data_IF_121493128451
#
_entry.id   IF_121493128451
#
_cell.length_a   1.000
_cell.length_b   1.000
_cell.length_c   1.000
_cell.angle_alpha   90.00
_cell.angle_beta   90.00
_cell.angle_gamma   90.00
#
_symmetry.space_group_name_H-M   'P 1'
#
loop_
_entity.id
_entity.type
_entity.pdbx_description
1 polymer ?
#
# COMPACT_ATOMS: atom_id res chain seq x y z
N UNK A 1 -1.62 19.26 6.06
CA UNK A 1 -1.97 17.95 5.90
C UNK A 1 -1.00 17.22 6.60
N UNK A 2 -1.19 16.52 7.99
CA UNK A 2 -0.09 16.02 8.05
C UNK A 2 -0.37 14.09 8.11
N UNK A 3 1.32 13.52 7.62
CA UNK A 3 1.12 12.33 7.43
C UNK A 3 1.75 11.66 8.84
N UNK A 4 1.31 10.42 9.12
CA UNK A 4 1.71 9.70 10.19
C UNK A 4 2.94 8.26 9.33
N UNK A 5 3.62 7.99 9.91
CA UNK A 5 4.67 7.16 8.76
C UNK A 5 5.24 6.45 9.97
N UNK A 6 4.73 5.08 10.15
CA UNK A 6 6.28 4.30 10.81
C UNK A 6 6.76 3.31 9.87
N UNK A 7 8.20 4.01 10.28
CA UNK A 7 9.57 2.90 9.76
C UNK A 7 9.80 2.29 10.87
N UNK A 8 9.67 0.46 10.45
CA UNK A 8 10.44 0.19 11.31
C UNK A 8 11.16 -1.08 10.89
N UNK A 9 12.49 -1.57 11.37
CA UNK A 9 12.94 -2.81 10.98
C UNK A 9 12.28 -3.78 10.20
N UNK A 10 13.17 -4.67 9.21
CA UNK A 10 12.52 -5.87 8.58
C UNK A 10 11.78 -6.33 9.79
N UNK A 11 10.68 -6.71 9.22
CA UNK A 11 9.62 -8.19 10.07
C UNK A 11 9.56 -7.71 12.03
N UNK A 12 9.52 -6.37 12.30
CA UNK A 12 9.40 -5.68 13.48
C UNK A 12 7.84 -5.44 13.55
N UNK A 13 6.74 -5.86 13.06
CA UNK A 13 5.31 -5.75 13.58
C UNK A 13 4.60 -4.61 12.48
N UNK A 14 5.38 -4.71 11.59
CA UNK A 14 4.38 -4.08 10.13
C UNK A 14 3.20 -4.46 9.73
N UNK A 15 3.21 -5.98 9.99
CA UNK A 15 2.07 -6.77 9.95
C UNK A 15 0.62 -6.58 10.94
N UNK A 16 1.29 -6.47 11.64
CA UNK A 16 0.76 -6.63 13.43
C UNK A 16 -0.24 -4.67 12.87
N UNK A 17 0.57 -3.96 12.81
CA UNK A 17 0.35 -2.44 12.23
C UNK A 17 -0.85 -2.62 11.24
N UNK A 18 -0.35 -2.94 10.48
CA UNK A 18 -1.32 -3.08 9.36
C UNK A 18 -2.73 -3.61 9.23
N UNK A 19 -2.17 -5.00 10.28
CA UNK A 19 -3.57 -5.33 10.98
C UNK A 19 -5.15 -4.80 11.47
N UNK A 20 -3.81 -3.96 12.59
CA UNK A 20 -4.60 -3.38 13.20
C UNK A 20 -5.27 -1.92 12.72
N UNK A 21 -4.55 -1.09 11.74
CA UNK A 21 -5.49 -0.16 11.20
C UNK A 21 -6.58 -0.65 10.26
N UNK A 22 -6.12 -1.84 9.35
CA UNK A 22 -7.39 -2.44 8.65
C UNK A 22 -8.53 -2.91 9.19
N UNK A 23 -8.71 -3.56 10.22
CA UNK A 23 -9.43 -4.24 11.66
C UNK A 23 -10.43 -3.12 11.50
N UNK A 24 -9.93 -1.39 11.47
CA UNK A 24 -10.74 -0.21 12.97
C UNK A 24 -10.76 0.50 12.09
N UNK A 25 -10.50 0.82 10.73
CA UNK A 25 -10.44 1.69 9.92
C UNK A 25 -12.36 3.04 10.09
N UNK A 26 -13.19 1.87 9.98
CA UNK A 26 -14.35 2.63 10.43
C UNK A 26 -14.15 3.37 11.49
N UNK A 27 -13.76 2.88 12.33
CA UNK A 27 -13.11 3.87 13.83
C UNK A 27 -12.37 4.94 13.51
N UNK A 28 -11.70 4.83 12.71
CA UNK A 28 -10.12 5.69 12.23
C UNK A 28 -11.19 6.86 11.07
N UNK A 29 -11.41 6.64 10.92
CA UNK A 29 -12.57 7.58 9.70
C UNK A 29 -13.47 8.22 10.45
N UNK A 30 -13.82 7.93 11.36
CA UNK A 30 -15.01 8.33 12.39
C UNK A 30 -14.38 9.82 13.14
N UNK A 31 -13.49 9.50 13.70
CA UNK A 31 -11.96 10.16 13.58
C UNK A 31 -11.38 11.17 13.20
N UNK A 32 -11.90 11.82 11.71
CA UNK A 32 -11.40 12.49 10.53
C UNK A 32 -10.19 12.25 10.07
N UNK A 33 -9.36 10.36 10.46
CA UNK A 33 -8.42 10.14 9.89
C UNK A 33 -8.88 9.51 8.37
N UNK A 34 -7.99 9.59 7.05
CA UNK A 34 -8.47 8.70 6.29
C UNK A 34 -7.45 7.16 5.89
N UNK A 35 -7.75 6.21 6.31
CA UNK A 35 -7.79 5.17 5.08
C UNK A 35 -7.99 5.00 4.17
N UNK A 36 -6.74 4.87 3.20
CA UNK A 36 -6.88 4.76 1.71
C UNK A 36 -7.57 3.18 1.92
N UNK A 37 -7.95 3.23 0.24
CA UNK A 37 -8.34 1.58 -0.30
C UNK A 37 -8.29 1.25 -1.49
N UNK A 38 -8.01 2.30 -2.11
CA UNK A 38 -7.92 2.33 -4.21
C UNK A 38 -6.29 2.37 -4.33
N UNK A 39 -5.62 2.07 -3.34
CA UNK A 39 -4.03 1.63 -3.21
C UNK A 39 -3.54 0.55 -3.02
N UNK A 40 -4.45 -0.06 -2.59
CA UNK A 40 -4.47 -1.54 -1.93
C UNK A 40 -5.55 -1.55 -1.10
N UNK A 41 -5.94 -2.80 -0.11
CA UNK A 41 -7.21 -3.01 0.67
C UNK A 41 -6.55 -3.13 1.87
N UNK A 42 -5.02 -3.25 2.15
CA UNK A 42 -4.66 -3.92 3.61
C UNK A 42 -3.29 -3.09 3.85
N UNK A 43 -2.62 -3.76 2.80
CA UNK A 43 -1.10 -3.46 3.17
C UNK A 43 -0.47 -2.35 1.85
N UNK A 44 -1.34 -1.43 1.10
CA UNK A 44 -1.52 -0.81 0.26
C UNK A 44 0.24 -0.53 -0.97
N UNK A 45 -0.04 -2.49 -1.21
CA UNK A 45 1.15 -2.88 -2.01
C UNK A 45 1.15 -1.76 -3.55
N UNK A 46 -0.07 -1.53 -3.94
CA UNK A 46 -0.29 -0.85 -5.17
C UNK A 46 0.41 0.49 -5.06
N UNK A 47 0.90 0.91 -4.30
CA UNK A 47 1.34 2.71 -4.08
C UNK A 47 2.97 2.12 -4.21
N UNK A 48 3.11 1.07 -3.43
CA UNK A 48 4.48 0.43 -3.47
C UNK A 48 5.23 0.27 -5.16
N UNK A 49 4.50 -0.73 -5.78
CA UNK A 49 4.62 -1.03 -7.28
C UNK A 49 4.29 0.11 -8.17
N UNK A 50 3.82 1.64 -7.79
CA UNK A 50 4.07 2.30 -8.54
C UNK A 50 5.57 2.99 -9.07
N UNK A 51 6.70 2.72 -7.43
CA UNK A 51 8.16 3.05 -7.65
C UNK A 51 8.82 1.80 -8.20
N UNK A 52 8.11 0.46 -8.45
CA UNK A 52 8.97 -0.62 -9.24
C UNK A 52 9.37 -0.35 -10.49
N UNK A 53 10.67 -1.09 -10.68
CA UNK A 53 11.05 -1.29 -12.33
C UNK A 53 10.49 -2.60 -12.86
N UNK A 54 10.05 -2.26 -14.12
CA UNK A 54 9.21 -2.93 -14.35
C UNK A 54 10.49 -4.28 -14.86
N UNK A 55 11.56 -4.68 -14.96
CA UNK A 55 12.25 -5.59 -14.89
C UNK A 55 11.91 -5.96 -13.67
N UNK A 56 11.22 -5.93 -12.83
CA UNK A 56 11.21 -6.93 -11.10
C UNK A 56 9.51 -7.70 -11.53
N UNK A 57 9.98 -8.77 -12.07
CA UNK A 57 8.58 -9.59 -11.98
C UNK A 57 8.25 -10.46 -10.39
N UNK A 58 7.78 -9.42 -9.95
CA UNK A 58 7.12 -9.97 -8.54
C UNK A 58 5.58 -10.83 -8.72
N UNK A 59 5.08 -11.71 -7.89
CA UNK A 59 3.91 -12.75 -8.36
C UNK A 59 3.15 -11.89 -8.11
N UNK A 60 3.15 -10.73 -6.94
CA UNK A 60 2.27 -9.90 -6.62
C UNK A 60 1.70 -9.21 -7.53
N UNK A 61 2.91 -8.62 -8.88
CA UNK A 61 2.09 -8.00 -9.60
C UNK A 61 1.79 -8.83 -10.58
N UNK A 62 2.31 -9.68 -11.08
CA UNK A 62 1.36 -11.02 -11.90
C UNK A 62 0.64 -11.06 -11.74
N UNK A 63 -0.06 -11.27 -10.47
CA UNK A 63 -1.39 -12.03 -9.97
C UNK A 63 -2.35 -10.58 -9.83
N UNK A 64 -1.63 -9.88 -10.08
CA UNK A 64 -2.87 -8.34 -9.96
C UNK A 64 -3.04 -7.43 -11.20
N UNK A 65 -2.38 -7.83 -12.41
CA UNK A 65 -2.35 -7.38 -13.46
C UNK A 65 -1.97 -5.26 -13.60
N UNK A 66 -1.44 -5.45 -12.20
CA UNK A 66 -0.62 -3.50 -12.61
C UNK A 66 0.00 -3.33 -13.16
N UNK A 67 -0.44 -1.81 -13.82
CA UNK A 67 0.51 -1.38 -14.55
C UNK A 67 1.15 -0.25 -13.78
N UNK A 68 2.63 0.07 -14.06
CA UNK A 68 3.48 1.21 -13.28
C UNK A 68 3.57 2.94 -14.03
N UNK A 69 4.25 3.35 -13.73
CA UNK A 69 4.11 4.33 -14.09
C UNK A 69 5.38 4.74 -15.89
N UNK A 70 5.83 3.37 -15.32
CA UNK A 70 7.29 3.37 -16.80
C UNK A 70 6.03 2.62 -17.80
N UNK A 71 4.89 1.50 -17.83
CA UNK A 71 4.40 1.08 -18.43
C UNK A 71 2.96 2.38 -19.24
N UNK A 72 2.90 2.88 -18.28
CA UNK A 72 1.93 3.84 -18.26
C UNK A 72 2.43 5.28 -19.32
N UNK A 73 3.99 5.44 -19.44
CA UNK A 73 4.55 6.54 -20.11
C UNK A 73 5.04 5.83 -21.89
N UNK A 74 4.47 4.43 -22.30
CA UNK A 74 5.20 3.89 -23.33
C UNK A 74 3.97 3.54 -24.12
N UNK A 75 2.47 3.75 -23.65
CA UNK A 75 1.50 4.44 -24.43
C UNK A 75 0.45 5.86 -24.63
#
# INVERSE_FOLDING_TARGET
>A
MTAYVHIGTEKTGTTSIQEFLYINKSIIQKQNYFFAQSIGIKNHWDLAFLGYSLNKKDSYILNNSLWNFQAIKQH
#
